data_IF_893365347056
#
_entry.id   IF_893365347056
#
_cell.length_a   1.000
_cell.length_b   1.000
_cell.length_c   1.000
_cell.angle_alpha   90.00
_cell.angle_beta   90.00
_cell.angle_gamma   90.00
#
_symmetry.space_group_name_H-M   'P 1'
#
loop_
_entity.id
_entity.type
_entity.pdbx_description
1 polymer ?
#
# COMPACT_ATOMS: atom_id res chain seq x y z
N UNK A 1 -5.97 -8.41 18.62
CA UNK A 1 -5.08 -7.90 17.21
C UNK A 1 -5.30 -9.17 15.90
N UNK A 2 -4.86 -9.65 16.13
CA UNK A 2 -5.51 -11.11 14.88
C UNK A 2 -6.93 -10.90 14.41
N UNK A 3 -7.92 -10.34 14.93
CA UNK A 3 -9.22 -9.92 14.34
C UNK A 3 -9.48 -8.86 13.79
N UNK A 4 -8.76 -8.10 13.96
CA UNK A 4 -9.06 -6.35 13.36
C UNK A 4 -7.92 -6.76 12.16
N UNK A 5 -7.05 -7.48 11.88
CA UNK A 5 -6.06 -7.54 10.90
C UNK A 5 -6.58 -8.37 9.69
N UNK A 6 -7.69 -9.79 10.13
CA UNK A 6 -8.38 -10.54 9.29
C UNK A 6 -9.53 -9.63 8.72
N UNK A 7 -9.93 -8.41 9.91
CA UNK A 7 -11.20 -8.01 9.14
C UNK A 7 -10.70 -6.37 8.18
N UNK A 8 -9.31 -5.95 8.49
CA UNK A 8 -8.64 -5.45 7.52
C UNK A 8 -8.19 -5.86 6.20
N UNK A 9 -7.91 -7.22 5.96
CA UNK A 9 -8.03 -7.89 5.34
C UNK A 9 -8.97 -8.02 4.11
N UNK A 10 -10.04 -8.31 5.00
CA UNK A 10 -11.50 -8.66 4.12
C UNK A 10 -11.83 -7.18 3.48
N UNK A 11 -12.13 -6.23 4.16
CA UNK A 11 -12.04 -5.03 3.30
C UNK A 11 -11.59 -4.69 2.66
N UNK A 12 -9.77 -4.74 2.69
CA UNK A 12 -8.60 -4.17 1.36
C UNK A 12 -9.10 -5.27 0.62
N UNK A 13 -9.38 -6.38 0.36
CA UNK A 13 -9.92 -7.62 -0.90
C UNK A 13 -10.88 -6.80 -1.33
N UNK A 14 -11.91 -6.70 -0.66
CA UNK A 14 -13.06 -6.29 -1.32
C UNK A 14 -13.09 -4.74 -1.75
N UNK A 15 -12.29 -4.01 -1.63
CA UNK A 15 -12.13 -2.27 -2.00
C UNK A 15 -11.47 -2.52 -3.15
N UNK A 16 -10.23 -2.91 -2.59
CA UNK A 16 -9.19 -2.73 -4.01
C UNK A 16 -8.71 -4.47 -4.29
N UNK A 17 -8.99 -5.16 -4.06
CA UNK A 17 -8.65 -6.41 -4.62
C UNK A 17 -8.79 -6.66 -6.13
N UNK A 18 -10.11 -6.37 -6.47
CA UNK A 18 -10.36 -6.66 -7.96
C UNK A 18 -10.06 -5.97 -8.80
N UNK A 19 -9.38 -4.26 -8.39
CA UNK A 19 -8.62 -3.68 -9.56
C UNK A 19 -7.20 -4.01 -9.35
N UNK A 20 -6.37 -4.77 -8.41
CA UNK A 20 -5.42 -5.45 -8.06
C UNK A 20 -5.26 -6.65 -8.91
N UNK A 21 -6.20 -7.35 -9.03
CA UNK A 21 -6.36 -8.28 -9.42
C UNK A 21 -6.57 -8.38 -11.12
N UNK A 22 -7.08 -7.74 -11.63
CA UNK A 22 -7.23 -7.22 -13.14
C UNK A 22 -5.63 -6.50 -13.46
N UNK A 23 -5.90 -5.60 -12.53
CA UNK A 23 -3.77 -5.73 -12.84
C UNK A 23 -2.61 -6.12 -13.03
N UNK A 24 -3.21 -7.65 -12.38
CA UNK A 24 -2.05 -8.77 -12.34
C UNK A 24 -1.94 -8.74 -11.30
N UNK A 25 -1.82 -8.14 -10.34
CA UNK A 25 -1.32 -8.00 -8.66
C UNK A 25 -1.89 -9.42 -7.79
N UNK A 26 -1.40 -9.54 -7.28
CA UNK A 26 -1.77 -10.85 -6.25
C UNK A 26 -1.50 -11.37 -4.72
N UNK A 27 -2.34 -10.92 -3.85
CA UNK A 27 -2.61 -11.10 -2.77
C UNK A 27 -0.96 -12.27 -2.02
N UNK A 28 0.53 -11.61 -1.83
CA UNK A 28 0.72 -12.98 -0.88
C UNK A 28 0.50 -13.30 0.09
N UNK A 29 0.49 -14.68 -0.15
CA UNK A 29 0.09 -15.85 1.54
C UNK A 29 1.02 -15.97 2.18
N UNK A 30 1.25 -14.93 3.21
CA UNK A 30 2.34 -14.63 4.39
C UNK A 30 1.67 -14.73 5.82
N UNK A 31 0.93 -15.93 6.19
CA UNK A 31 0.10 -15.49 7.59
C UNK A 31 0.94 -14.88 8.61
N UNK A 32 2.21 -15.21 8.53
CA UNK A 32 2.87 -14.87 10.14
C UNK A 32 2.91 -12.90 9.61
N UNK A 33 3.18 -12.60 8.98
CA UNK A 33 2.94 -11.15 8.51
C UNK A 33 1.36 -10.92 8.11
N UNK A 34 0.50 -11.00 8.18
CA UNK A 34 -1.05 -10.86 7.89
C UNK A 34 -1.07 -10.21 9.21
N UNK A 35 -0.86 -11.39 10.51
CA UNK A 35 -0.69 -11.36 12.39
C UNK A 35 0.12 -9.96 12.56
N UNK A 36 1.00 -9.74 12.17
CA UNK A 36 1.47 -8.32 11.91
C UNK A 36 0.95 -7.26 11.35
N UNK A 37 -0.29 -7.42 10.48
CA UNK A 37 -1.08 -6.53 9.64
C UNK A 37 -0.32 -6.02 8.36
N UNK A 38 0.75 -6.83 8.08
CA UNK A 38 1.31 -6.63 6.76
C UNK A 38 0.75 -7.09 5.58
N UNK A 39 0.11 -6.58 4.61
CA UNK A 39 -0.49 -7.14 3.43
C UNK A 39 0.07 -6.88 2.66
N UNK A 40 1.25 -7.65 1.23
CA UNK A 40 1.53 -7.59 0.48
C UNK A 40 1.24 -8.03 -0.91
N UNK A 41 0.80 -7.32 -2.18
CA UNK A 41 0.10 -7.43 -3.16
C UNK A 41 1.31 -7.67 -4.31
N UNK A 42 1.58 -8.62 -4.95
CA UNK A 42 3.01 -8.84 -5.65
C UNK A 42 2.69 -8.78 -7.41
N UNK A 43 3.08 -8.47 -8.44
CA UNK A 43 2.56 -8.42 -9.79
C UNK A 43 4.28 -9.04 -10.20
N UNK A 44 4.40 -9.78 -11.08
CA UNK A 44 5.87 -10.37 -12.11
C UNK A 44 5.88 -8.96 -13.46
N UNK A 45 6.94 -8.88 -12.92
CA UNK A 45 6.99 -7.53 -14.52
C UNK A 45 8.53 -8.46 -15.24
N UNK A 46 8.85 -7.44 -16.29
CA UNK A 46 9.87 -8.05 -17.22
C UNK A 46 11.03 -8.46 -16.22
N UNK A 47 11.97 -9.14 -16.91
CA UNK A 47 13.52 -8.92 -16.57
C UNK A 47 13.64 -9.55 -14.86
N UNK A 48 13.01 -10.46 -14.42
CA UNK A 48 13.38 -11.02 -13.14
C UNK A 48 12.78 -10.31 -12.09
N UNK A 49 12.05 -8.63 -12.54
CA UNK A 49 11.63 -8.01 -11.23
C UNK A 49 10.32 -8.09 -10.90
N UNK A 50 9.55 -7.83 -10.06
CA UNK A 50 8.08 -7.59 -9.38
C UNK A 50 8.23 -6.46 -8.83
N UNK A 51 6.79 -6.47 -9.02
CA UNK A 51 6.24 -4.96 -8.51
C UNK A 51 5.52 -4.96 -7.31
N UNK A 52 5.94 -4.59 -6.08
CA UNK A 52 4.72 -4.72 -4.98
C UNK A 52 4.18 -4.11 -4.35
N UNK A 53 2.94 -3.67 -3.81
CA UNK A 53 2.35 -2.64 -2.97
C UNK A 53 1.91 -3.44 -1.99
N UNK A 54 2.81 -2.66 -0.88
CA UNK A 54 2.53 -3.32 0.73
C UNK A 54 1.90 -2.53 1.45
N UNK A 55 0.63 -2.71 2.32
CA UNK A 55 -0.10 -1.98 3.06
C UNK A 55 0.16 -2.52 4.16
N UNK A 56 1.11 -1.97 5.28
CA UNK A 56 1.15 -2.16 6.74
C UNK A 56 -0.47 -1.60 7.61
N UNK A 57 -0.33 -1.72 7.99
CA UNK A 57 -2.04 -1.47 9.12
C UNK A 57 -1.82 -1.80 10.47
N UNK A 58 -1.51 -0.81 11.42
CA UNK A 58 -1.80 -0.79 13.33
C UNK A 58 -3.34 -0.45 13.42
N UNK A 59 -3.55 -1.59 13.83
CA UNK A 59 -5.23 -1.32 14.58
C UNK A 59 -4.98 -0.96 16.47
N UNK A 60 -5.72 0.10 16.55
CA UNK A 60 -5.65 0.61 17.79
C UNK A 60 -7.57 0.08 18.29
N UNK A 61 -7.51 -0.46 18.97
CA UNK A 61 -8.47 -1.03 20.05
C UNK A 61 -8.86 0.42 21.33
N UNK A 62 -10.35 1.09 20.28
CA UNK A 62 -10.66 2.15 21.90
C UNK A 62 -11.07 1.36 22.98
N UNK A 63 -10.29 2.11 23.51
CA UNK A 63 -10.62 2.01 25.19
C UNK A 63 -11.28 3.42 26.00
N UNK A 64 -11.59 2.66 26.92
CA UNK A 64 -12.92 4.12 27.95
C UNK A 64 -11.67 4.82 28.29
N UNK A 65 -10.49 4.90 28.11
CA UNK A 65 -9.03 6.02 28.00
C UNK A 65 -8.37 6.20 27.05
N UNK A 66 -8.77 5.83 25.68
CA UNK A 66 -7.69 6.21 24.61
C UNK A 66 -8.79 6.07 23.25
N UNK A 67 -8.79 6.82 22.66
CA UNK A 67 -9.44 6.73 21.51
C UNK A 67 -8.91 7.26 20.28
N UNK A 68 -7.54 6.36 20.30
CA UNK A 68 -6.82 6.74 18.94
C UNK A 68 -7.41 5.33 17.42
N UNK A 69 -7.21 6.70 16.62
CA UNK A 69 -7.69 5.88 15.12
C UNK A 69 -6.93 5.28 14.61
N UNK A 70 -7.35 3.64 13.97
CA UNK A 70 -6.69 2.81 13.35
C UNK A 70 -5.69 3.31 12.15
N UNK A 71 -4.71 3.26 11.60
CA UNK A 71 -4.12 3.50 10.79
C UNK A 71 -3.35 3.04 9.74
N UNK A 72 -3.48 2.84 8.12
CA UNK A 72 -2.37 2.35 7.38
C UNK A 72 -1.60 3.38 6.59
N UNK A 73 -0.55 2.62 6.25
CA UNK A 73 0.42 3.00 5.01
C UNK A 73 0.18 2.39 4.01
N UNK A 74 0.96 3.07 2.72
CA UNK A 74 1.57 2.14 1.48
C UNK A 74 2.31 2.11 1.05
N UNK A 75 3.03 1.58 0.85
CA UNK A 75 4.59 1.51 0.83
C UNK A 75 4.89 0.59 -0.73
N UNK A 76 5.08 1.16 -1.64
CA UNK A 76 5.43 0.78 -3.06
C UNK A 76 6.59 0.48 -3.63
N UNK A 77 7.49 -1.21 -3.84
CA UNK A 77 8.68 -1.28 -4.39
C UNK A 77 9.10 -1.85 -5.62
N UNK A 78 9.91 -2.03 -6.61
CA UNK A 78 9.93 -2.85 -7.67
C UNK A 78 11.19 -3.39 -6.86
N UNK A 79 11.54 -4.60 -7.35
CA UNK A 79 12.70 -5.08 -6.91
C UNK A 79 12.44 -6.70 -7.10
N UNK A 80 13.96 -7.39 -7.56
CA UNK A 80 14.02 -8.27 -8.20
C UNK A 80 13.77 -9.66 -7.06
N UNK A 81 14.38 -8.88 -5.79
CA UNK A 81 13.65 -9.70 -4.84
C UNK A 81 12.08 -10.21 -4.69
N UNK A 82 11.93 -11.66 -4.11
CA UNK A 82 10.54 -11.84 -4.39
C UNK A 82 9.52 -11.58 -3.60
N UNK A 83 10.19 -10.57 -2.44
CA UNK A 83 9.51 -11.24 -1.41
C UNK A 83 9.55 -8.92 -0.95
N UNK A 84 10.09 -8.40 -2.20
CA UNK A 84 10.23 -6.66 -1.64
C UNK A 84 11.30 -6.15 -0.51
N UNK A 85 12.44 -7.57 -0.48
CA UNK A 85 13.04 -6.83 0.53
C UNK A 85 14.41 -6.13 -0.55
N UNK A 86 15.24 -4.97 -0.05
CA UNK A 86 15.95 -4.02 -0.04
C UNK A 86 17.07 -4.81 -0.99
N UNK A 87 17.13 -4.33 -2.62
CA UNK A 87 18.27 -5.42 -3.22
C UNK A 87 19.14 -4.01 -3.79
N UNK A 88 20.76 -4.71 -4.34
CA UNK A 88 21.55 -3.82 -5.13
C UNK A 88 20.65 -3.43 -6.33
N UNK A 89 19.94 -4.18 -7.16
CA UNK A 89 20.02 -3.98 -8.75
C UNK A 89 19.86 -2.39 -9.07
N UNK A 90 19.89 -2.20 -10.09
CA UNK A 90 20.01 -1.15 -10.55
C UNK A 90 18.16 -0.24 -10.66
N UNK A 91 17.48 -1.14 -10.90
CA UNK A 91 16.26 -1.39 -11.07
C UNK A 91 15.27 -0.99 -10.07
N UNK A 92 15.94 -1.02 -8.71
CA UNK A 92 15.23 -1.35 -7.62
C UNK A 92 14.97 -0.20 -6.95
N UNK A 93 13.76 0.11 -6.72
CA UNK A 93 13.04 1.37 -6.09
C UNK A 93 11.92 1.31 -4.94
N UNK A 94 11.79 2.52 -3.69
CA UNK A 94 11.12 1.87 -2.97
C UNK A 94 10.92 3.18 -2.25
N UNK A 95 8.89 3.65 -2.35
CA UNK A 95 8.70 5.01 -1.70
C UNK A 95 7.34 4.60 -0.70
N UNK A 96 7.05 5.64 -0.12
CA UNK A 96 5.79 5.48 0.65
C UNK A 96 4.76 6.02 -0.70
N UNK A 97 3.76 5.98 -0.94
CA UNK A 97 2.70 6.04 -1.86
C UNK A 97 2.53 7.81 -1.73
N UNK A 98 2.34 7.87 -0.39
CA UNK A 98 2.01 9.61 0.14
C UNK A 98 3.51 10.47 -0.60
N UNK A 99 4.54 9.52 -0.16
CA UNK A 99 5.93 11.03 -0.52
C UNK A 99 5.99 11.09 -2.10
N UNK A 100 5.56 9.40 -2.56
CA UNK A 100 5.33 10.09 -3.95
C UNK A 100 4.55 10.72 -4.83
N UNK A 101 3.13 11.01 -4.30
CA UNK A 101 2.29 11.58 -4.81
C UNK A 101 2.55 12.94 -4.33
N UNK A 102 3.45 13.55 -3.23
CA UNK A 102 3.17 14.43 -2.40
C UNK A 102 4.21 15.32 -3.16
N UNK A 103 5.41 14.50 -2.82
CA UNK A 103 7.22 15.35 -3.27
C UNK A 103 7.15 14.65 -4.56
N UNK A 104 6.90 13.69 -4.78
CA UNK A 104 8.28 13.25 -6.49
C UNK A 104 6.93 13.97 -7.41
N UNK A 105 5.22 13.41 -7.37
CA UNK A 105 5.02 14.09 -8.41
C UNK A 105 4.39 15.49 -8.02
N UNK A 106 4.28 15.99 -6.75
CA UNK A 106 4.04 18.03 -6.71
C UNK A 106 2.33 17.93 -6.48
N UNK A 107 2.13 16.70 -6.72
CA UNK A 107 0.47 16.80 -6.34
C UNK A 107 -0.28 16.57 -4.74
N UNK A 108 -0.59 18.25 -4.64
CA UNK A 108 -1.25 18.44 -3.09
C UNK A 108 -2.29 17.64 -2.60
N UNK A 109 -2.43 17.17 -2.99
CA UNK A 109 -4.03 15.93 -3.07
C UNK A 109 -4.13 15.06 -1.55
N UNK A 110 -2.80 14.89 -0.66
CA UNK A 110 -2.77 14.39 0.31
C UNK A 110 -2.34 15.66 1.65
N UNK A 111 -2.42 15.39 3.04
CA UNK A 111 -2.11 16.59 3.52
C UNK A 111 -0.65 16.52 3.91
N UNK A 112 0.46 15.49 3.41
CA UNK A 112 1.65 15.22 3.48
C UNK A 112 2.46 14.48 2.86
N UNK A 113 3.52 14.15 2.61
CA UNK A 113 4.67 12.96 2.05
C UNK A 113 4.45 12.01 3.38
N UNK A 114 4.32 12.45 4.80
CA UNK A 114 4.25 11.18 5.25
C UNK A 114 2.96 10.94 5.91
N UNK A 115 1.70 10.96 5.14
CA UNK A 115 0.66 10.52 5.44
C UNK A 115 0.36 9.47 5.58
N UNK A 116 -0.36 9.28 6.78
CA UNK A 116 -1.14 8.00 7.35
C UNK A 116 -2.90 7.81 7.01
N UNK A 117 -2.93 7.14 6.27
CA UNK A 117 -4.70 7.24 6.39
C UNK A 117 -5.40 6.58 7.59
N UNK A 118 -5.82 7.29 8.12
CA UNK A 118 -6.90 6.79 9.29
C UNK A 118 -8.17 6.54 9.03
N UNK A 119 -8.87 5.45 10.17
CA UNK A 119 -10.38 5.48 10.23
C UNK A 119 -10.55 4.59 11.89
N UNK A 120 -11.48 5.10 12.34
CA UNK A 120 -12.11 4.71 13.23
C UNK A 120 -13.45 3.61 12.82
N UNK A 121 -13.99 3.71 12.17
CA UNK A 121 -15.06 2.90 11.77
C UNK A 121 -15.09 2.18 10.35
N UNK A 122 -16.06 1.07 10.23
CA UNK A 122 -16.26 0.40 8.47
C UNK A 122 -16.45 1.08 7.58
N UNK A 123 -17.07 2.42 7.41
CA UNK A 123 -17.50 3.27 6.35
C UNK A 123 -15.70 4.18 6.31
N UNK A 124 -15.49 4.87 7.22
CA UNK A 124 -14.29 5.69 6.89
C UNK A 124 -13.26 4.38 6.76
N UNK A 125 -12.72 3.57 6.98
CA UNK A 125 -11.69 2.33 6.12
C UNK A 125 -12.56 2.03 4.98
N UNK A 126 -13.57 1.95 4.84
CA UNK A 126 -13.56 1.45 3.02
C UNK A 126 -13.52 2.48 2.22
N UNK A 127 -13.90 4.06 2.64
CA UNK A 127 -13.19 5.12 1.60
C UNK A 127 -12.00 5.80 1.70
N UNK A 128 -11.60 5.27 2.95
CA UNK A 128 -9.69 5.67 3.23
C UNK A 128 -9.33 4.39 2.25
N UNK A 129 -9.53 3.42 1.94
CA UNK A 129 -9.02 2.08 1.08
C UNK A 129 -9.12 2.35 -0.33
N UNK A 130 -10.19 3.18 -0.41
CA UNK A 130 -10.49 3.62 -2.10
C UNK A 130 -9.81 5.01 -2.49
N UNK A 131 -9.69 5.67 -1.13
CA UNK A 131 -8.75 6.70 -1.54
C UNK A 131 -7.26 6.30 -1.88
N UNK A 132 -6.87 5.50 -1.13
CA UNK A 132 -5.15 5.16 -1.30
C UNK A 132 -5.40 4.15 -2.72
N UNK A 133 -6.35 2.96 -2.74
CA UNK A 133 -6.82 2.52 -4.24
C UNK A 133 -6.49 2.81 -5.49
N UNK A 134 -7.43 4.26 -5.51
CA UNK A 134 -7.12 5.23 -6.45
C UNK A 134 -5.92 5.49 -6.33
N UNK A 135 -5.52 6.49 -5.41
CA UNK A 135 -3.66 6.45 -5.76
C UNK A 135 -2.72 5.72 -6.49
N UNK A 136 -2.52 4.42 -6.05
CA UNK A 136 -2.08 3.10 -5.79
C UNK A 136 -2.22 2.75 -7.76
N UNK A 137 -3.44 2.73 -8.22
CA UNK A 137 -3.42 2.81 -9.57
C UNK A 137 -3.41 4.25 -10.40
N UNK A 138 -3.40 5.50 -9.90
CA UNK A 138 -3.18 6.38 -10.51
C UNK A 138 -1.58 6.66 -10.77
N UNK A 139 -0.51 6.47 -9.46
CA UNK A 139 0.33 6.95 -9.63
C UNK A 139 1.39 5.35 -9.10
N UNK A 140 0.84 4.79 -8.19
CA UNK A 140 1.61 3.82 -7.83
C UNK A 140 2.29 2.75 -9.06
N UNK A 141 1.29 1.90 -9.54
CA UNK A 141 1.23 1.27 -10.35
C UNK A 141 2.39 1.36 -11.97
N UNK A 142 1.86 2.16 -12.67
CA UNK A 142 2.45 3.15 -13.80
C UNK A 142 4.22 3.58 -13.27
N UNK A 143 3.89 3.83 -11.95
CA UNK A 143 5.55 4.24 -10.97
C UNK A 143 6.65 2.69 -10.98
N UNK A 144 5.71 1.69 -10.70
CA UNK A 144 6.21 0.59 -10.49
C UNK A 144 6.53 0.00 -11.64
N UNK A 145 5.77 0.36 -12.56
CA UNK A 145 6.17 -0.45 -14.07
C UNK A 145 7.38 0.68 -14.90
N UNK A 146 7.54 1.61 -14.80
CA UNK A 146 8.42 2.19 -15.24
C UNK A 146 7.48 3.23 -16.24
N UNK A 147 6.37 2.85 -16.08
CA UNK A 147 5.57 3.99 -17.22
C UNK A 147 5.46 5.36 -16.85
N UNK A 148 5.41 5.68 -15.82
CA UNK A 148 5.09 6.67 -15.25
C UNK A 148 6.24 7.50 -14.50
N UNK A 149 6.79 8.54 -15.25
CA UNK A 149 8.36 8.59 -14.16
C UNK A 149 7.80 10.35 -13.71
N UNK A 150 8.25 10.97 -12.38
CA UNK A 150 8.22 12.10 -11.63
C UNK A 150 8.53 12.94 -12.26
N UNK A 151 8.56 14.59 -12.82
CA UNK A 151 9.34 15.28 -13.37
C UNK A 151 10.09 15.66 -13.00
N UNK A 152 11.31 15.85 -14.33
CA UNK A 152 12.84 15.88 -13.55
C UNK A 152 12.61 17.84 -12.70
N UNK A 153 13.02 17.65 -12.03
CA UNK A 153 13.10 18.83 -10.66
C UNK A 153 14.60 19.70 -11.26
#
# INVERSE_FOLDING_TARGET
MQQAQDYFRLMLLTVVGQAYEAAGYQLVELPVQWSGGQFLFRKALSEELYAFIQYQHLAYVSTEWANAPSRFRVTLTRSDSPIAQRSAHPAYVSRDLSALVVEDFGVQILPSAAHWWTYTNTDELGHTLAEAGHLVVGYGMPWLTGELEPPLR
#
